data_IF_640988877283
#
_entry.id   IF_640988877283
#
_cell.length_a   1.000
_cell.length_b   1.000
_cell.length_c   1.000
_cell.angle_alpha   90.00
_cell.angle_beta   90.00
_cell.angle_gamma   90.00
#
_symmetry.space_group_name_H-M   'P 1'
#
loop_
_entity.id
_entity.type
_entity.pdbx_description
1 polymer ?
#
# COMPACT_ATOMS: atom_id res chain seq x y z
N UNK A 1 -1.30 14.06 1.94
CA UNK A 1 -0.68 13.03 2.17
C UNK A 1 -1.12 12.30 1.17
N UNK A 2 -0.79 11.51 0.05
CA UNK A 2 -0.76 10.41 -0.60
C UNK A 2 -0.17 9.28 -0.17
N UNK A 3 -1.54 8.35 0.24
CA UNK A 3 -1.34 7.28 0.93
C UNK A 3 -1.64 5.40 0.05
N UNK A 4 -1.07 4.72 0.06
CA UNK A 4 -1.74 3.79 -1.27
C UNK A 4 -1.96 2.87 -0.33
N UNK A 5 -3.28 2.07 -0.82
CA UNK A 5 -3.92 0.67 0.14
C UNK A 5 -4.29 -0.22 -0.86
N UNK A 6 -4.17 -1.95 -0.61
CA UNK A 6 -3.88 -2.68 -1.13
C UNK A 6 -5.79 -2.97 -1.87
N UNK A 7 -6.17 -2.64 -3.31
CA UNK A 7 -7.54 -3.10 -3.87
C UNK A 7 -8.24 -4.33 -3.25
N UNK A 8 -8.70 -4.02 -2.30
CA UNK A 8 -9.93 -5.12 -1.63
C UNK A 8 -11.47 -5.43 -3.06
N UNK A 9 -12.08 -6.17 -2.38
CA UNK A 9 -13.11 -6.90 -2.92
C UNK A 9 -14.30 -5.43 -3.15
N UNK A 10 -15.24 -5.13 -3.65
CA UNK A 10 -15.72 -4.07 -3.17
C UNK A 10 -17.37 -4.20 -2.87
N UNK A 11 -17.49 -3.39 -1.71
CA UNK A 11 -17.09 -2.27 -1.60
C UNK A 11 -15.89 -1.72 -0.72
N UNK A 12 -14.90 -1.21 -0.91
CA UNK A 12 -13.55 -1.07 -0.51
C UNK A 12 -13.65 -0.67 0.94
N UNK A 13 -14.70 -0.34 1.38
CA UNK A 13 -14.86 0.40 2.71
C UNK A 13 -14.93 -0.20 3.92
N UNK A 14 -15.81 -1.64 3.17
CA UNK A 14 -15.79 -2.49 4.23
C UNK A 14 -14.76 -3.73 4.03
N UNK A 15 -14.34 -4.28 3.30
CA UNK A 15 -13.12 -5.20 3.02
C UNK A 15 -11.53 -4.92 3.16
N UNK A 16 -11.50 -3.54 3.05
CA UNK A 16 -9.96 -3.54 3.24
C UNK A 16 -9.28 -3.88 4.54
N UNK A 17 -8.29 -4.48 4.58
CA UNK A 17 -7.81 -5.09 5.28
C UNK A 17 -6.27 -5.57 5.60
N UNK A 18 -5.94 -4.89 4.49
CA UNK A 18 -4.26 -5.06 4.47
C UNK A 18 -3.71 -4.57 5.60
N UNK A 19 -2.77 -5.96 6.17
CA UNK A 19 -2.48 -5.38 7.50
C UNK A 19 -1.19 -4.52 7.54
N UNK A 20 -0.54 -4.15 6.30
CA UNK A 20 0.77 -3.10 6.80
C UNK A 20 0.28 -1.91 6.24
N UNK A 21 -0.31 -1.37 4.86
CA UNK A 21 -1.21 -0.53 4.64
C UNK A 21 -2.01 0.40 6.06
N UNK A 22 -2.50 -0.50 6.94
CA UNK A 22 -3.41 -0.36 8.31
C UNK A 22 -2.53 0.38 9.03
N UNK A 23 -0.97 0.11 9.36
CA UNK A 23 -0.41 0.90 9.91
C UNK A 23 -0.44 2.18 10.15
N UNK A 24 0.16 2.28 8.85
CA UNK A 24 -0.34 3.85 8.65
C UNK A 24 -1.13 4.47 8.55
N UNK A 25 -2.38 3.81 8.03
CA UNK A 25 -3.36 4.56 8.14
C UNK A 25 -4.31 5.11 9.65
N UNK A 26 -3.90 3.69 10.40
CA UNK A 26 -3.68 4.50 12.13
C UNK A 26 -3.26 5.63 12.31
N UNK A 27 -1.72 5.90 11.91
CA UNK A 27 -1.11 6.34 12.46
C UNK A 27 -1.78 8.02 11.84
N UNK A 28 -2.08 7.95 10.53
CA UNK A 28 -2.98 9.28 10.16
C UNK A 28 -3.93 9.78 10.34
N UNK A 29 -4.84 8.96 11.09
CA UNK A 29 -6.33 8.92 11.32
C UNK A 29 -5.82 9.47 13.03
N UNK A 30 -4.94 8.63 13.69
CA UNK A 30 -4.67 9.11 15.33
C UNK A 30 -4.01 10.46 15.27
N UNK A 31 -3.29 11.09 14.23
CA UNK A 31 -2.75 12.16 14.16
C UNK A 31 -3.32 13.34 13.77
N UNK A 32 -4.52 12.90 12.96
CA UNK A 32 -5.74 14.09 12.74
C UNK A 32 -5.08 14.44 10.97
N UNK A 33 -4.36 13.97 10.17
CA UNK A 33 -3.79 14.43 9.28
C UNK A 33 -4.54 14.43 7.93
N UNK A 34 -4.32 15.16 6.88
CA UNK A 34 -5.14 14.87 5.67
C UNK A 34 -4.59 13.88 4.77
N UNK A 35 -5.17 12.95 4.44
CA UNK A 35 -4.84 12.39 3.69
C UNK A 35 -5.63 11.60 2.23
N UNK A 36 -5.19 11.12 0.71
CA UNK A 36 -6.37 10.45 0.30
C UNK A 36 -5.86 9.19 0.11
N UNK A 37 -6.62 7.81 0.08
CA UNK A 37 -6.03 6.73 -0.52
C UNK A 37 -6.59 6.35 -2.02
N UNK A 38 -5.05 6.18 -2.42
CA UNK A 38 -5.16 5.22 -3.66
C UNK A 38 -5.28 4.05 -3.37
N UNK A 39 -6.08 3.00 -4.18
CA UNK A 39 -6.12 2.22 -4.21
C UNK A 39 -5.89 1.29 -5.09
N UNK A 40 -4.94 0.37 -4.65
CA UNK A 40 -3.36 0.09 -5.88
C UNK A 40 -3.92 -1.44 -5.98
N UNK A 41 -4.49 -2.25 -7.19
CA UNK A 41 -4.98 -3.44 -7.42
C UNK A 41 -3.07 -4.81 -6.83
N UNK A 42 -3.48 -5.27 -6.87
CA UNK A 42 -2.21 -6.02 -6.28
C UNK A 42 -1.28 -6.66 -6.90
N UNK A 43 -1.71 -7.21 -8.34
CA UNK A 43 -0.78 -7.07 -9.34
C UNK A 43 -0.10 -5.70 -9.92
N UNK A 44 -0.31 -4.60 -9.81
CA UNK A 44 0.40 -3.31 -10.37
C UNK A 44 0.89 -2.57 -8.76
N UNK A 45 0.93 -3.24 -8.35
CA UNK A 45 1.94 -2.56 -6.62
C UNK A 45 3.31 -2.16 -7.37
N UNK A 46 4.01 -3.67 -8.12
CA UNK A 46 5.26 -3.44 -8.52
C UNK A 46 5.74 -1.88 -9.69
N UNK A 47 5.26 -1.93 -10.51
CA UNK A 47 4.31 -0.64 -11.47
C UNK A 47 4.41 0.78 -10.61
N UNK A 48 3.45 0.66 -9.90
CA UNK A 48 3.23 1.93 -8.57
C UNK A 48 4.57 2.45 -8.23
N UNK A 49 5.67 1.39 -7.36
CA UNK A 49 6.46 1.53 -6.44
C UNK A 49 7.65 1.87 -7.44
N UNK A 50 8.19 1.49 -8.55
CA UNK A 50 8.67 1.82 -9.41
C UNK A 50 8.36 3.09 -9.95
N UNK A 51 7.23 3.66 -10.32
CA UNK A 51 6.86 4.78 -11.22
C UNK A 51 7.12 6.19 -9.83
N UNK A 52 7.24 5.63 -9.06
CA UNK A 52 7.69 6.58 -7.32
C UNK A 52 9.04 6.35 -7.27
N UNK A 53 9.42 5.95 -8.09
CA UNK A 53 11.12 5.78 -7.53
C UNK A 53 11.75 4.86 -6.02
N UNK A 54 10.43 4.50 -5.66
CA UNK A 54 10.48 3.51 -3.81
C UNK A 54 10.98 2.05 -4.13
N UNK A 55 12.43 2.06 -3.11
CA UNK A 55 12.83 0.69 -3.62
C UNK A 55 12.04 -0.65 -2.72
N UNK A 56 12.16 -2.22 -3.21
CA UNK A 56 12.10 -3.12 -2.48
C UNK A 56 12.50 -2.83 -0.79
N UNK A 57 11.37 -3.35 0.06
CA UNK A 57 12.33 -3.38 1.51
C UNK A 57 12.46 -4.84 2.20
N UNK A 58 11.93 -5.79 0.97
CA UNK A 58 12.57 -7.45 0.94
C UNK A 58 12.51 -7.53 -0.38
N UNK A 59 13.63 -9.21 -0.12
CA UNK A 59 13.84 -9.60 -1.75
C UNK A 59 12.70 -11.28 -1.34
N UNK A 60 12.74 -11.70 -2.48
CA UNK A 60 12.40 -13.23 -2.32
C UNK A 60 13.41 -13.88 -2.39
N UNK A 61 13.68 -15.25 -2.11
CA UNK A 61 14.24 -16.61 -2.02
C UNK A 61 15.16 -16.32 -3.12
N UNK A 62 14.76 -16.14 -4.55
CA UNK A 62 15.55 -16.65 -5.30
C UNK A 62 16.32 -14.81 -5.51
N UNK A 63 16.33 -13.98 -4.37
CA UNK A 63 16.95 -12.77 -4.75
C UNK A 63 16.69 -11.58 -5.49
N UNK A 64 15.61 -11.74 -5.85
CA UNK A 64 14.34 -11.01 -6.69
C UNK A 64 13.89 -9.83 -6.05
N UNK A 65 13.49 -8.83 -6.24
CA UNK A 65 12.81 -7.48 -5.33
C UNK A 65 11.27 -7.90 -4.85
N UNK A 66 11.19 -7.73 -3.70
CA UNK A 66 9.65 -8.05 -3.08
C UNK A 66 9.12 -6.61 -3.12
N UNK A 67 8.20 -6.33 -4.06
CA UNK A 67 7.59 -4.88 -4.41
C UNK A 67 6.31 -5.34 -3.28
N UNK A 68 6.01 -4.49 -2.19
CA UNK A 68 4.54 -4.57 -1.45
C UNK A 68 4.01 -3.21 -1.04
N UNK A 69 3.23 -3.39 -0.42
CA UNK A 69 2.61 -1.90 0.08
C UNK A 69 2.64 -2.41 2.02
#
# INVERSE_FOLDING_TARGET
>A
IAFYDIKMKSPIEKTACSPNPWKARLALNFKSLPYTTTWVALPDIPKVRSSLHVSAVRKFADGTDFMTL
#
